data_IF_049560148354
#
_entry.id   IF_049560148354
#
_cell.length_a   1.000
_cell.length_b   1.000
_cell.length_c   1.000
_cell.angle_alpha   90.00
_cell.angle_beta   90.00
_cell.angle_gamma   90.00
#
_symmetry.space_group_name_H-M   'P 1'
#
loop_
_entity.id
_entity.type
_entity.pdbx_description
1 polymer ?
#
# COMPACT_ATOMS: atom_id res chain seq x y z
N UNK A 1 15.27 -18.84 -20.29
CA UNK A 1 14.87 -19.37 -21.89
C UNK A 1 14.88 -20.36 -22.53
N UNK A 2 16.52 -20.96 -22.29
CA UNK A 2 17.00 -22.21 -23.11
C UNK A 2 15.89 -23.32 -22.61
N UNK A 3 15.15 -23.39 -21.68
CA UNK A 3 14.09 -24.59 -21.34
C UNK A 3 13.13 -24.14 -21.73
N UNK A 4 12.43 -23.26 -22.41
CA UNK A 4 11.30 -22.87 -22.80
C UNK A 4 11.47 -22.98 -24.77
N UNK A 5 9.92 -23.44 -25.34
CA UNK A 5 10.05 -23.06 -26.38
C UNK A 5 8.77 -23.21 -26.75
N UNK A 6 8.12 -22.55 -27.61
CA UNK A 6 6.59 -22.74 -28.33
C UNK A 6 6.69 -23.83 -29.23
N UNK A 7 5.40 -24.37 -28.76
CA UNK A 7 5.16 -25.66 -29.85
C UNK A 7 3.95 -25.58 -30.24
N UNK A 8 4.01 -25.77 -31.86
CA UNK A 8 2.67 -25.64 -32.17
C UNK A 8 1.68 -26.80 -31.53
N UNK A 9 0.22 -26.57 -31.85
CA UNK A 9 -0.70 -27.58 -31.32
C UNK A 9 -1.70 -27.71 -32.65
N UNK A 10 -1.39 -27.40 -33.47
CA UNK A 10 -2.07 -27.75 -35.04
C UNK A 10 -3.35 -26.96 -34.93
N UNK A 11 -3.38 -26.24 -34.49
CA UNK A 11 -4.71 -25.26 -34.44
C UNK A 11 -4.59 -23.89 -34.87
N UNK A 12 -5.04 -23.61 -36.10
CA UNK A 12 -4.43 -22.31 -36.17
C UNK A 12 -4.87 -20.77 -35.24
N UNK A 13 -6.16 -21.11 -34.31
CA UNK A 13 -6.41 -20.09 -33.50
C UNK A 13 -5.72 -20.52 -32.31
N UNK A 14 -4.88 -21.04 -32.34
CA UNK A 14 -3.92 -21.43 -30.77
C UNK A 14 -2.57 -21.26 -31.58
N UNK A 15 -2.38 -21.04 -32.54
CA UNK A 15 -0.69 -21.01 -33.03
C UNK A 15 -1.01 -19.51 -33.27
N UNK A 16 -1.76 -18.75 -33.85
CA UNK A 16 -1.86 -17.50 -33.93
C UNK A 16 -0.74 -16.74 -32.82
N UNK A 17 -0.53 -16.89 -32.02
CA UNK A 17 -0.32 -15.87 -30.75
C UNK A 17 1.42 -16.39 -30.98
N UNK A 18 2.43 -15.53 -31.57
CA UNK A 18 3.71 -15.46 -31.38
C UNK A 18 4.04 -15.30 -30.06
N UNK A 19 4.99 -15.69 -29.35
CA UNK A 19 5.62 -15.96 -28.04
C UNK A 19 7.08 -15.71 -28.23
N UNK A 20 7.24 -15.97 -29.58
CA UNK A 20 8.95 -16.33 -29.45
C UNK A 20 9.65 -14.68 -28.76
N UNK A 21 9.07 -13.47 -28.87
CA UNK A 21 9.08 -12.07 -28.61
C UNK A 21 9.92 -12.31 -26.85
N UNK A 22 9.04 -13.51 -26.11
CA UNK A 22 9.18 -13.25 -24.89
C UNK A 22 10.31 -13.95 -24.36
N UNK A 23 10.89 -15.01 -25.55
CA UNK A 23 11.69 -16.08 -25.15
C UNK A 23 12.91 -15.63 -25.82
N UNK A 24 13.51 -14.34 -25.85
CA UNK A 24 14.84 -13.15 -25.99
C UNK A 24 15.59 -14.09 -25.07
N UNK A 25 16.65 -14.65 -25.46
CA UNK A 25 17.84 -14.72 -24.79
C UNK A 25 18.58 -13.82 -24.54
N UNK A 26 18.87 -12.86 -23.49
CA UNK A 26 19.62 -11.43 -23.16
C UNK A 26 21.02 -12.22 -23.18
N UNK A 27 21.60 -11.28 -24.59
CA UNK A 27 23.36 -11.13 -24.13
C UNK A 27 23.91 -10.74 -22.88
N UNK A 28 24.41 -12.39 -22.11
CA UNK A 28 25.06 -12.33 -21.15
C UNK A 28 26.30 -11.30 -20.70
N UNK A 29 26.72 -10.36 -21.93
CA UNK A 29 27.74 -9.79 -21.74
C UNK A 29 27.18 -8.22 -21.17
N UNK A 30 25.91 -8.49 -21.27
CA UNK A 30 25.10 -7.24 -20.66
C UNK A 30 25.92 -6.65 -19.01
N UNK A 31 26.64 -6.08 -18.44
CA UNK A 31 26.31 -5.98 -16.85
C UNK A 31 25.12 -6.12 -16.32
N UNK A 32 24.40 -6.68 -15.68
CA UNK A 32 22.83 -6.24 -14.47
C UNK A 32 23.67 -6.48 -13.57
N UNK A 33 24.67 -5.95 -12.92
CA UNK A 33 25.21 -5.55 -11.94
C UNK A 33 24.18 -4.63 -11.55
N UNK A 34 24.37 -4.22 -10.17
CA UNK A 34 23.74 -3.22 -9.41
C UNK A 34 24.57 -1.52 -9.90
N UNK A 35 23.75 -0.76 -10.16
CA UNK A 35 24.51 0.50 -10.57
C UNK A 35 24.22 1.67 -9.24
N UNK A 36 25.57 1.69 -9.05
CA UNK A 36 25.34 2.51 -7.62
C UNK A 36 25.21 3.91 -7.69
N UNK A 37 25.72 4.58 -8.97
CA UNK A 37 25.75 5.64 -9.82
C UNK A 37 24.55 6.28 -9.80
N UNK A 38 23.57 5.39 -10.67
CA UNK A 38 22.41 5.18 -11.23
C UNK A 38 21.44 6.23 -10.12
N UNK A 39 21.33 7.37 -9.82
CA UNK A 39 20.38 7.87 -8.92
C UNK A 39 18.71 7.12 -8.60
N UNK A 40 18.44 7.03 -7.60
CA UNK A 40 17.17 6.33 -7.60
C UNK A 40 15.99 7.37 -7.94
N UNK A 41 15.16 6.66 -8.64
CA UNK A 41 14.09 7.01 -9.12
C UNK A 41 12.75 7.83 -7.92
N UNK A 42 12.63 9.17 -7.88
CA UNK A 42 12.65 9.92 -6.39
C UNK A 42 11.28 9.41 -6.37
N UNK A 43 10.45 9.32 -4.98
CA UNK A 43 9.29 8.60 -4.93
C UNK A 43 8.27 10.40 -5.24
N UNK A 44 7.26 10.02 -5.76
CA UNK A 44 6.26 11.12 -5.69
C UNK A 44 5.51 11.28 -4.43
N UNK A 45 5.57 12.64 -4.55
CA UNK A 45 4.25 13.24 -3.29
C UNK A 45 3.10 12.47 -3.44
N UNK A 46 3.04 11.73 -2.27
CA UNK A 46 1.11 11.03 -1.67
C UNK A 46 0.89 11.89 -1.01
N UNK A 47 -0.46 11.30 -0.62
CA UNK A 47 -0.76 11.52 0.63
C UNK A 47 -0.57 11.48 1.57
N UNK A 48 0.38 10.34 2.05
CA UNK A 48 0.95 10.32 3.08
C UNK A 48 2.37 10.93 3.48
N UNK A 49 2.74 12.00 2.13
CA UNK A 49 3.83 12.38 2.76
C UNK A 49 3.22 13.98 2.98
N UNK A 50 1.76 14.55 3.09
CA UNK A 50 0.77 15.45 3.36
C UNK A 50 0.25 15.46 5.01
N UNK A 51 0.15 13.66 5.10
CA UNK A 51 -0.10 13.32 6.23
C UNK A 51 1.12 13.21 7.31
N UNK A 52 2.32 13.14 6.58
CA UNK A 52 3.39 13.21 7.67
C UNK A 52 3.88 14.74 8.11
N UNK A 53 3.68 15.78 7.10
CA UNK A 53 3.84 17.36 7.15
C UNK A 53 3.22 17.37 8.23
N UNK A 54 1.28 17.20 8.06
CA UNK A 54 0.50 17.59 8.54
C UNK A 54 0.75 17.06 10.13
N UNK A 55 1.04 15.95 10.19
CA UNK A 55 1.44 15.34 11.83
C UNK A 55 2.26 15.94 12.13
N UNK A 56 3.20 17.10 11.90
CA UNK A 56 4.52 17.38 12.47
C UNK A 56 4.43 17.75 14.24
N UNK A 57 3.57 18.55 14.71
CA UNK A 57 3.76 18.06 15.75
C UNK A 57 3.66 16.59 17.16
N UNK A 58 2.38 15.82 16.55
CA UNK A 58 2.50 14.46 16.71
C UNK A 58 4.15 14.18 16.65
N UNK A 59 4.94 14.20 15.30
CA UNK A 59 6.08 13.49 15.41
C UNK A 59 7.54 14.16 16.36
N UNK A 60 7.15 15.53 16.75
CA UNK A 60 7.65 16.60 16.90
C UNK A 60 7.83 16.29 18.73
N UNK A 61 6.30 16.51 19.18
CA UNK A 61 5.97 16.63 20.74
C UNK A 61 5.64 15.68 21.51
N UNK A 62 4.82 14.64 20.55
CA UNK A 62 3.93 13.75 20.97
C UNK A 62 2.38 13.89 20.87
N UNK A 63 2.48 14.80 20.24
CA UNK A 63 0.58 15.96 20.51
C UNK A 63 -0.01 14.43 20.17
N UNK A 64 -1.70 14.21 20.83
CA UNK A 64 -2.51 13.74 19.90
C UNK A 64 -3.20 14.25 19.07
N UNK A 65 -3.05 13.76 17.88
CA UNK A 65 -3.62 14.45 16.49
C UNK A 65 -4.39 13.76 16.23
N UNK A 66 -5.74 14.24 15.40
CA UNK A 66 -6.38 13.39 14.91
C UNK A 66 -6.77 14.42 13.25
N UNK A 67 -6.15 13.80 11.95
CA UNK A 67 -6.46 14.24 10.71
C UNK A 67 -7.24 13.93 9.88
N UNK A 68 -8.05 14.59 8.63
CA UNK A 68 -9.10 14.12 7.78
C UNK A 68 -8.52 14.47 6.59
N UNK A 69 -8.63 13.35 5.30
CA UNK A 69 -8.86 13.09 4.21
C UNK A 69 -9.94 12.66 3.63
N UNK A 70 -10.22 13.39 2.49
CA UNK A 70 -10.68 12.49 1.18
C UNK A 70 -10.03 11.78 0.55
N UNK A 71 -10.17 10.84 0.00
CA UNK A 71 -9.37 9.12 -0.68
C UNK A 71 -10.16 8.88 -1.90
N UNK A 72 -9.51 8.56 -2.94
CA UNK A 72 -9.75 8.22 -3.84
C UNK A 72 -9.14 6.40 -4.24
N UNK A 73 -9.38 5.55 -4.87
CA UNK A 73 -8.76 4.63 -5.21
C UNK A 73 -7.58 4.19 -5.49
N UNK A 74 -6.95 5.50 -6.63
CA UNK A 74 -5.87 5.84 -6.71
C UNK A 74 -4.51 6.52 -5.99
N UNK A 75 -4.95 6.52 -4.59
CA UNK A 75 -4.16 6.74 -3.34
C UNK A 75 -4.14 5.62 -2.70
N UNK A 76 -2.35 5.05 -2.98
CA UNK A 76 -2.12 3.57 -2.19
C UNK A 76 -1.12 3.68 -1.39
N UNK A 77 -1.56 2.59 -0.65
CA UNK A 77 -0.52 2.77 0.36
C UNK A 77 -0.30 3.60 1.65
N UNK A 78 -1.35 3.81 2.22
CA UNK A 78 -1.77 5.48 3.01
C UNK A 78 -1.33 4.42 4.34
N UNK A 79 -0.48 5.35 5.18
CA UNK A 79 -0.17 4.90 6.12
C UNK A 79 0.95 4.05 6.58
N UNK A 80 1.98 3.92 5.65
CA UNK A 80 3.38 3.41 4.86
C UNK A 80 4.73 4.38 5.28
N UNK A 81 3.83 5.42 4.91
CA UNK A 81 5.22 6.27 4.82
C UNK A 81 5.61 6.85 6.62
N UNK A 82 3.86 7.31 6.51
CA UNK A 82 3.80 7.27 8.39
C UNK A 82 4.15 6.68 9.46
N UNK A 83 4.26 5.47 8.99
CA UNK A 83 4.67 4.61 10.16
C UNK A 83 6.12 4.50 10.14
N UNK A 84 6.64 4.50 8.61
CA UNK A 84 8.22 4.53 8.51
C UNK A 84 9.01 5.87 9.69
N UNK A 85 8.14 7.28 9.38
CA UNK A 85 8.69 8.14 10.32
C UNK A 85 8.12 8.43 11.93
N UNK A 86 6.99 7.44 12.09
CA UNK A 86 6.91 6.75 13.39
C UNK A 86 8.36 6.22 13.46
N UNK A 87 8.12 5.16 13.29
CA UNK A 87 9.60 4.20 13.67
C UNK A 87 10.62 4.96 13.47
N UNK A 88 10.85 5.76 13.22
CA UNK A 88 12.36 6.68 12.43
C UNK A 88 12.37 7.09 13.77
N UNK A 89 11.14 7.82 14.16
CA UNK A 89 11.42 8.32 15.27
C UNK A 89 11.43 8.34 16.83
N UNK A 90 10.10 7.40 16.72
CA UNK A 90 10.13 6.59 18.27
C UNK A 90 10.68 5.01 19.10
N UNK A 91 10.89 4.59 17.41
CA UNK A 91 11.03 3.00 17.71
C UNK A 91 10.01 2.15 17.27
N UNK A 92 10.38 0.85 16.26
CA UNK A 92 9.20 0.03 16.44
C UNK A 92 8.67 -0.67 18.00
N UNK A 93 9.45 -0.12 19.17
CA UNK A 93 9.05 -0.65 20.44
C UNK A 93 8.63 0.63 21.15
N UNK A 94 7.89 1.71 20.86
CA UNK A 94 7.57 2.89 21.79
C UNK A 94 5.82 2.52 22.33
N UNK A 95 5.76 3.34 23.41
CA UNK A 95 4.77 3.72 24.05
C UNK A 95 3.63 4.22 24.02
N UNK A 96 3.46 4.82 22.72
CA UNK A 96 2.25 5.48 21.63
C UNK A 96 1.24 4.58 22.06
N UNK A 97 0.35 5.58 22.63
CA UNK A 97 -1.14 4.61 22.68
C UNK A 97 -1.53 4.08 21.08
N UNK A 98 -2.52 3.33 20.84
CA UNK A 98 -3.12 3.18 19.53
C UNK A 98 -3.53 4.16 18.55
N UNK A 99 -4.53 5.20 19.12
CA UNK A 99 -4.93 6.55 18.72
C UNK A 99 -4.33 7.33 18.31
N UNK A 100 -2.61 7.34 18.99
CA UNK A 100 -2.09 8.95 19.21
C UNK A 100 -2.10 9.53 18.17
N UNK A 101 -1.74 9.17 16.59
CA UNK A 101 -1.99 9.44 15.61
C UNK A 101 -3.40 8.99 14.89
N UNK A 102 -4.58 9.84 15.06
CA UNK A 102 -5.60 9.35 14.49
C UNK A 102 -6.03 10.03 12.86
N UNK A 103 -5.98 9.14 11.63
CA UNK A 103 -5.73 9.31 10.13
C UNK A 103 -7.89 8.82 9.94
N UNK A 104 -8.42 10.03 9.80
CA UNK A 104 -9.88 10.16 8.93
C UNK A 104 -9.50 9.88 7.62
N UNK A 105 -10.42 9.03 6.83
CA UNK A 105 -10.57 9.08 5.78
C UNK A 105 -12.02 8.55 5.31
N UNK A 106 -12.29 9.47 4.14
CA UNK A 106 -13.55 9.46 3.61
C UNK A 106 -13.72 9.53 1.99
N UNK A 107 -14.12 7.84 1.64
CA UNK A 107 -13.80 7.50 0.13
C UNK A 107 -13.47 6.07 0.24
N UNK A 108 -13.31 5.63 -1.37
CA UNK A 108 -12.51 4.61 -1.23
C UNK A 108 -10.91 4.79 -1.36
N UNK A 109 -10.42 3.92 -0.20
CA UNK A 109 -9.10 3.77 -0.02
C UNK A 109 -8.05 2.92 -1.22
N UNK A 110 -7.59 2.91 -1.64
CA UNK A 110 -5.98 2.01 -2.91
C UNK A 110 -6.00 0.69 -2.02
N UNK A 111 -5.14 0.16 -2.76
CA UNK A 111 -4.25 -0.89 -2.76
C UNK A 111 -3.65 -0.63 -1.08
N UNK A 112 -3.04 -1.55 0.26
CA UNK A 112 -2.45 -1.50 0.88
C UNK A 112 -2.60 -0.25 2.06
N UNK A 113 -3.70 -0.26 1.86
CA UNK A 113 -4.15 0.52 2.95
C UNK A 113 -3.64 0.01 4.68
N UNK A 114 -2.78 0.84 5.39
CA UNK A 114 -2.11 0.66 6.37
C UNK A 114 -0.89 -0.67 6.58
N UNK A 115 -0.19 -0.56 5.09
CA UNK A 115 0.53 -1.75 5.13
C UNK A 115 1.90 -1.05 5.68
N UNK A 116 2.20 -2.37 6.50
CA UNK A 116 3.26 -2.08 7.70
C UNK A 116 3.11 -0.96 9.30
N UNK A 117 1.41 -1.05 9.03
CA UNK A 117 1.28 0.30 9.98
C UNK A 117 2.02 -0.63 11.63
N UNK A 118 2.08 0.74 12.28
CA UNK A 118 2.56 0.34 13.59
C UNK A 118 2.07 1.01 14.61
N UNK A 119 2.80 0.38 16.03
CA UNK A 119 1.78 1.04 17.65
C UNK A 119 1.89 3.03 17.37
N UNK A 120 0.95 3.40 18.00
CA UNK A 120 0.75 4.70 17.59
C UNK A 120 -0.22 5.23 16.53
N UNK A 121 -0.06 4.58 15.44
CA UNK A 121 -1.17 5.04 14.25
C UNK A 121 -2.86 4.21 14.13
N UNK A 122 -3.68 5.31 13.83
CA UNK A 122 -4.94 5.03 13.42
C UNK A 122 -5.42 5.28 12.18
N UNK A 123 -6.06 4.62 12.04
CA UNK A 123 -6.45 4.89 9.92
C UNK A 123 -7.85 4.14 10.25
N UNK A 124 -8.84 5.32 9.88
CA UNK A 124 -10.26 4.69 9.66
C UNK A 124 -10.85 5.15 8.52
N UNK A 125 -11.33 4.37 7.87
CA UNK A 125 -12.06 5.06 6.27
C UNK A 125 -13.22 4.60 6.67
N UNK A 126 -13.94 5.63 6.01
CA UNK A 126 -15.47 5.87 6.10
C UNK A 126 -15.59 5.72 4.32
N UNK A 127 -16.31 4.56 3.93
CA UNK A 127 -16.08 3.72 2.95
C UNK A 127 -15.79 2.44 2.36
N UNK A 128 -15.05 2.29 1.53
CA UNK A 128 -14.19 1.10 1.37
C UNK A 128 -12.43 1.31 1.22
N UNK A 129 -11.99 0.03 0.76
CA UNK A 129 -10.62 -0.50 0.91
C UNK A 129 -10.21 -1.32 0.00
N UNK A 130 -9.31 -0.90 -1.02
CA UNK A 130 -8.95 -1.95 -2.13
C UNK A 130 -8.68 -3.26 -1.34
N UNK A 131 -7.56 -4.00 -1.75
CA UNK A 131 -6.56 -5.22 -1.44
C UNK A 131 -5.62 -4.62 -0.59
N UNK A 132 -4.73 -6.09 -0.12
CA UNK A 132 -4.01 -5.94 1.14
C UNK A 132 -3.93 -5.03 1.84
N UNK A 133 -5.48 -4.53 2.66
CA UNK A 133 -5.29 -3.85 3.67
C UNK A 133 -4.47 -4.72 4.91
N UNK A 134 -3.89 -3.64 5.78
CA UNK A 134 -2.92 -4.05 6.83
C UNK A 134 -2.02 -5.39 6.43
N UNK A 135 -1.22 -5.25 5.48
CA UNK A 135 -0.51 -6.77 5.16
C UNK A 135 0.97 -5.56 5.74
N UNK A 136 1.57 -6.58 6.45
CA UNK A 136 2.77 -6.77 7.64
C UNK A 136 2.26 -5.61 9.09
N UNK A 137 1.17 -5.66 8.95
CA UNK A 137 0.94 -5.02 10.22
C UNK A 137 1.48 -5.02 11.40
N UNK A 138 2.03 -4.84 12.04
CA UNK A 138 2.64 -4.40 12.96
C UNK A 138 2.47 -3.74 14.29
N UNK A 139 1.16 -3.33 14.68
CA UNK A 139 0.60 -3.05 16.20
C UNK A 139 -0.02 -1.26 15.43
N UNK A 140 -0.49 -1.12 14.72
CA UNK A 140 -1.25 -0.13 14.20
C UNK A 140 -2.45 -0.83 14.42
N UNK A 141 -3.82 0.21 14.09
CA UNK A 141 -5.26 -0.11 14.19
C UNK A 141 -5.67 0.06 12.61
N UNK A 142 -6.15 -0.78 12.01
CA UNK A 142 -6.98 -0.39 11.05
C UNK A 142 -8.61 -0.73 11.05
N UNK A 143 -9.65 0.48 10.58
CA UNK A 143 -11.18 0.36 10.45
C UNK A 143 -11.41 1.05 9.36
N UNK A 144 -12.25 0.08 8.74
CA UNK A 144 -12.92 0.21 7.33
C UNK A 144 -14.25 0.31 7.78
N UNK A 145 -15.17 0.90 7.45
CA UNK A 145 -16.95 0.82 7.50
C UNK A 145 -17.21 1.53 6.13
N UNK A 146 -18.53 1.04 5.87
CA UNK A 146 -19.39 2.15 5.22
C UNK A 146 -19.58 3.55 5.44
N UNK A 147 -19.85 4.17 4.42
CA UNK A 147 -20.07 5.94 5.06
C UNK A 147 -21.41 5.57 5.89
N UNK A 148 -22.30 6.28 6.90
CA UNK A 148 -23.22 6.63 7.79
C UNK A 148 -24.44 6.37 6.86
N UNK A 149 -24.34 7.51 5.77
CA UNK A 149 -25.21 7.35 4.97
C UNK A 149 -25.93 6.34 3.44
N UNK A 150 -24.72 5.45 3.55
CA UNK A 150 -24.54 4.35 2.51
C UNK A 150 -25.90 3.50 2.87
N UNK A 151 -26.20 3.29 2.08
CA UNK A 151 -27.12 1.86 1.79
C UNK A 151 -26.87 1.00 2.22
N UNK A 152 -25.67 0.54 1.79
CA UNK A 152 -24.55 -1.20 2.13
C UNK A 152 -24.64 -1.32 3.68
N UNK A 153 -25.33 -2.49 3.58
CA UNK A 153 -25.12 -3.77 4.54
C UNK A 153 -23.60 -4.28 4.43
N UNK A 154 -22.66 -3.77 5.54
CA UNK A 154 -21.51 -4.17 5.28
C UNK A 154 -21.66 -5.77 5.66
N UNK A 155 -22.70 -6.84 6.64
CA UNK A 155 -22.34 -8.00 6.29
C UNK A 155 -22.64 -8.95 4.45
N UNK A 156 -23.25 -7.75 3.95
CA UNK A 156 -23.83 -8.10 2.77
C UNK A 156 -23.06 -7.98 1.58
N UNK A 157 -21.87 -6.68 1.62
CA UNK A 157 -21.14 -6.20 0.65
C UNK A 157 -19.62 -6.72 0.91
N UNK A 158 -19.54 -6.18 0.09
CA UNK A 158 -17.47 -6.46 0.24
C UNK A 158 -17.16 -5.02 0.84
N UNK A 159 -16.78 -4.53 1.26
CA UNK A 159 -15.70 -3.27 1.92
C UNK A 159 -14.42 -3.54 2.18
N UNK A 160 -13.88 -4.51 1.57
CA UNK A 160 -12.54 -4.35 1.86
C UNK A 160 -11.89 -5.68 0.59
N UNK A 161 -11.24 -5.22 -0.23
CA UNK A 161 -10.78 -6.24 -1.08
C UNK A 161 -9.88 -7.49 -0.27
N UNK A 162 -8.98 -8.30 -1.62
CA UNK A 162 -8.41 -9.84 -0.93
C UNK A 162 -7.23 -9.66 -0.17
N UNK A 163 -6.78 -10.51 0.04
CA UNK A 163 -5.13 -10.80 0.77
C UNK A 163 -5.36 -9.46 1.98
N UNK A 164 -6.42 -9.61 3.07
CA UNK A 164 -6.34 -8.69 4.16
C UNK A 164 -5.01 -9.08 4.85
N UNK A 165 -4.25 -8.58 5.84
CA UNK A 165 -3.39 -8.97 6.65
C UNK A 165 -2.10 -9.69 6.35
N UNK A 166 -2.11 -9.82 4.96
CA UNK A 166 -0.86 -10.63 4.44
C UNK A 166 0.73 -10.26 4.63
N UNK A 167 1.29 -11.52 5.17
CA UNK A 167 2.66 -10.92 5.82
C UNK A 167 3.17 -11.32 7.49
#
# INVERSE_FOLDING_TARGET
ADLLTQVSRGSAHLDDLDLNPLLITVDGAAKINYDRDRPRTPVDDTLDAQIVKDADRFLKDREKMQLEYAVQNTLRTIGTRTSSHIVSKFGMRNDLQPDHLTVKLRGSAGQSLGAFAVPGLKLEVSGDANDYVGKGLSGGTVIVRPQMQSPLVASENTIIGNTVLYG
#
